data_IF_491203250408
#
_entry.id   IF_491203250408
#
_cell.length_a   1.000
_cell.length_b   1.000
_cell.length_c   1.000
_cell.angle_alpha   90.00
_cell.angle_beta   90.00
_cell.angle_gamma   90.00
#
_symmetry.space_group_name_H-M   'P 1'
#
loop_
_entity.id
_entity.type
_entity.pdbx_description
1 polymer ?
#
# COMPACT_ATOMS: atom_id res chain seq x y z
N UNK A 1 -16.62 13.13 2.03
CA UNK A 1 -16.00 12.45 3.67
C UNK A 1 -15.82 10.89 3.54
N UNK A 2 -17.25 10.20 3.91
CA UNK A 2 -17.27 8.74 4.06
C UNK A 2 -16.43 8.19 2.62
N UNK A 3 -16.62 8.42 1.64
CA UNK A 3 -16.13 8.32 0.49
C UNK A 3 -14.57 7.90 0.30
N UNK A 4 -13.85 8.70 0.71
CA UNK A 4 -12.26 9.07 1.24
C UNK A 4 -11.62 8.15 2.07
N UNK A 5 -12.25 7.38 3.05
CA UNK A 5 -12.20 6.70 4.15
C UNK A 5 -12.25 5.44 3.40
N UNK A 6 -13.13 5.22 2.34
CA UNK A 6 -13.51 3.51 1.81
C UNK A 6 -11.88 3.46 0.68
N UNK A 7 -11.56 4.81 0.40
CA UNK A 7 -10.59 4.79 -0.99
C UNK A 7 -9.42 4.07 -0.06
N UNK A 8 -9.28 5.46 1.22
CA UNK A 8 -8.08 5.10 1.95
C UNK A 8 -7.32 3.87 2.52
N UNK A 9 -9.00 2.80 2.92
CA UNK A 9 -8.68 1.83 3.48
C UNK A 9 -8.57 0.60 2.54
N UNK A 10 -8.89 0.98 1.56
CA UNK A 10 -8.59 0.25 0.13
C UNK A 10 -7.60 0.37 -0.43
N UNK A 11 -6.80 1.32 -0.71
CA UNK A 11 -5.49 1.82 -1.28
C UNK A 11 -4.49 1.31 -0.38
N UNK A 12 -4.41 1.46 0.82
CA UNK A 12 -3.68 1.13 1.94
C UNK A 12 -3.45 -0.55 1.84
N UNK A 13 -4.19 -1.35 1.11
CA UNK A 13 -3.73 -2.70 0.84
C UNK A 13 -3.05 -3.00 0.12
N UNK A 14 -2.75 -1.89 -0.92
CA UNK A 14 -1.76 -1.79 -2.12
C UNK A 14 -0.35 -1.53 -1.30
N UNK A 15 -0.88 -1.01 -0.40
CA UNK A 15 0.98 -0.40 0.73
C UNK A 15 1.55 -1.82 1.04
N UNK A 16 0.42 -2.42 1.31
CA UNK A 16 1.17 -4.02 2.30
C UNK A 16 1.34 -4.53 1.30
N UNK A 17 0.74 -5.17 -0.18
CA UNK A 17 1.29 -5.75 -1.45
C UNK A 17 2.99 -5.05 -1.57
N UNK A 18 2.99 -3.66 -1.67
CA UNK A 18 3.91 -3.55 -2.46
C UNK A 18 5.33 -3.54 -1.40
N UNK A 19 4.97 -3.09 -0.09
CA UNK A 19 5.78 -3.79 0.85
C UNK A 19 6.34 -5.60 1.01
N UNK A 20 4.98 -6.45 0.90
CA UNK A 20 5.46 -7.74 0.39
C UNK A 20 6.22 -7.81 -0.70
N UNK A 21 5.87 -7.36 -1.63
CA UNK A 21 6.81 -7.51 -3.39
C UNK A 21 8.15 -6.92 -3.18
N UNK A 22 8.82 -6.00 -1.77
CA UNK A 22 9.94 -5.77 -2.09
C UNK A 22 11.00 -5.96 -1.18
N UNK A 23 9.99 -6.68 -0.03
CA UNK A 23 10.62 -7.49 0.99
C UNK A 23 11.46 -8.94 0.81
N UNK A 24 12.20 -9.06 1.69
CA UNK A 24 12.42 -10.62 1.93
C UNK A 24 12.04 -11.32 2.99
N UNK A 25 11.55 -12.10 3.08
CA UNK A 25 10.51 -13.55 3.94
C UNK A 25 11.55 -13.65 5.25
N UNK A 26 10.73 -13.83 5.96
CA UNK A 26 11.46 -14.03 7.48
C UNK A 26 11.01 -15.37 7.90
N UNK A 27 11.84 -16.19 7.61
CA UNK A 27 11.79 -18.14 8.16
C UNK A 27 10.95 -18.23 9.00
N UNK A 28 10.21 -17.23 10.31
CA UNK A 28 9.32 -17.87 11.13
C UNK A 28 8.17 -16.53 11.26
N UNK A 29 6.97 -16.19 10.93
CA UNK A 29 5.50 -15.69 11.15
C UNK A 29 4.83 -15.86 9.91
N UNK A 30 3.69 -15.46 10.55
CA UNK A 30 1.94 -15.31 9.61
C UNK A 30 2.37 -14.30 8.61
N UNK A 31 2.76 -13.37 8.85
CA UNK A 31 3.11 -12.59 7.27
C UNK A 31 4.29 -12.76 6.47
N UNK A 32 4.75 -14.47 6.43
CA UNK A 32 5.74 -14.07 5.49
C UNK A 32 4.69 -15.47 4.70
N UNK A 33 3.97 -15.96 4.57
CA UNK A 33 3.33 -16.90 3.93
C UNK A 33 2.61 -15.31 2.93
N UNK A 34 2.39 -14.18 3.33
CA UNK A 34 2.13 -13.23 2.39
C UNK A 34 3.44 -12.86 1.53
N UNK A 35 4.86 -12.74 2.12
CA UNK A 35 5.86 -12.47 0.75
C UNK A 35 5.57 -13.83 0.02
N UNK A 36 5.85 -14.61 0.68
CA UNK A 36 6.13 -15.88 -0.11
C UNK A 36 4.71 -15.67 -0.98
N UNK A 37 3.37 -15.89 -0.92
CA UNK A 37 2.47 -15.90 -2.02
C UNK A 37 2.54 -14.62 -3.30
N UNK A 38 3.26 -13.05 -2.72
CA UNK A 38 3.31 -12.45 -3.47
C UNK A 38 4.19 -12.58 -4.56
N UNK A 39 3.35 -12.75 -6.17
CA UNK A 39 3.95 -12.94 -7.31
C UNK A 39 4.18 -11.69 -8.00
N UNK A 40 4.98 -11.11 -9.06
CA UNK A 40 4.41 -9.98 -9.01
C UNK A 40 3.55 -9.68 -9.99
N UNK A 41 2.92 -10.78 -10.90
CA UNK A 41 1.34 -10.79 -11.51
C UNK A 41 0.52 -10.50 -11.04
N UNK A 42 0.43 -10.61 -9.36
CA UNK A 42 -0.83 -10.92 -8.50
C UNK A 42 -0.64 -9.48 -8.06
N UNK A 43 0.67 -8.99 -7.79
CA UNK A 43 0.79 -7.95 -7.40
C UNK A 43 -0.02 -6.78 -8.65
N UNK A 44 0.65 -6.76 -9.53
CA UNK A 44 -0.38 -5.83 -10.89
C UNK A 44 -1.64 -6.64 -10.92
N UNK A 45 -2.08 -7.49 -10.80
CA UNK A 45 -3.76 -7.61 -10.93
C UNK A 45 -4.54 -6.96 -9.66
N UNK A 46 -3.68 -7.20 -8.73
CA UNK A 46 -4.37 -6.70 -7.03
C UNK A 46 -4.22 -5.03 -7.15
N UNK A 47 -3.20 -4.01 -7.90
CA UNK A 47 -3.30 -2.96 -8.35
C UNK A 47 -3.93 -2.63 -9.49
N UNK A 48 -4.17 -3.14 -10.21
CA UNK A 48 -4.83 -2.57 -11.37
C UNK A 48 -6.66 -2.91 -11.03
N UNK A 49 -6.72 -4.11 -10.29
CA UNK A 49 -7.97 -3.72 -9.86
C UNK A 49 -8.30 -2.47 -8.78
N UNK A 50 -7.76 -2.51 -7.95
CA UNK A 50 -7.61 -1.49 -6.59
C UNK A 50 -7.73 0.20 -7.53
N UNK A 51 -6.99 0.10 -8.56
CA UNK A 51 -6.94 1.41 -9.37
C UNK A 51 -8.18 1.54 -10.07
N UNK A 52 -8.64 0.91 -10.66
CA UNK A 52 -10.08 0.70 -11.27
C UNK A 52 -11.26 1.03 -10.40
N UNK A 53 -11.09 0.42 -8.94
CA UNK A 53 -12.39 0.90 -7.91
C UNK A 53 -11.96 2.62 -7.40
N UNK A 54 -10.18 3.12 -7.12
CA UNK A 54 -10.64 4.26 -6.72
C UNK A 54 -10.53 5.11 -7.83
N UNK A 55 -10.88 4.86 -9.10
CA UNK A 55 -11.07 6.11 -9.92
C UNK A 55 -12.78 6.03 -10.05
N UNK A 56 -13.50 5.32 -10.01
CA UNK A 56 -14.51 4.77 -10.22
C UNK A 56 -15.64 5.74 -8.56
N UNK A 57 -14.69 5.56 -7.49
CA UNK A 57 -15.30 5.84 -5.97
C UNK A 57 -14.43 7.46 -6.01
N UNK A 58 -13.44 8.12 -6.40
CA UNK A 58 -13.07 8.78 -6.03
C UNK A 58 -12.18 9.53 -6.96
N UNK A 59 -12.51 9.61 -8.33
CA UNK A 59 -12.17 9.88 -9.89
C UNK A 59 -10.12 10.13 -9.41
N UNK A 60 -9.86 10.79 -10.04
CA UNK A 60 -8.39 11.71 -10.11
C UNK A 60 -8.11 11.32 -8.78
N UNK A 61 -8.89 11.63 -7.75
CA UNK A 61 -8.06 12.09 -6.49
C UNK A 61 -8.40 10.61 -5.65
N UNK A 62 -8.50 9.57 -6.10
CA UNK A 62 -8.53 8.68 -5.45
C UNK A 62 -7.49 7.60 -6.26
N UNK A 63 -7.21 7.87 -7.53
CA UNK A 63 -5.41 7.41 -8.33
C UNK A 63 -4.71 8.68 -7.61
N UNK A 64 -4.51 9.23 -7.38
CA UNK A 64 -3.58 9.96 -6.73
C UNK A 64 -3.43 9.31 -5.58
N UNK A 65 -4.30 9.29 -4.46
CA UNK A 65 -3.98 8.40 -3.11
C UNK A 65 -3.62 7.00 -3.36
N UNK A 66 -3.62 6.19 -3.97
CA UNK A 66 -3.20 5.32 -4.51
C UNK A 66 -1.52 5.26 -4.90
N UNK A 67 -1.32 6.05 -5.54
CA UNK A 67 0.36 6.46 -6.07
C UNK A 67 0.99 6.58 -4.91
N UNK A 68 0.48 7.95 -3.98
CA UNK A 68 0.39 7.68 -2.48
C UNK A 68 0.97 6.50 -1.62
N UNK A 69 0.14 5.51 -1.84
CA UNK A 69 0.32 4.36 -0.44
C UNK A 69 1.22 3.87 -1.56
N UNK A 70 1.24 3.52 -2.68
CA UNK A 70 2.61 2.84 -3.19
C UNK A 70 3.76 3.53 -2.92
N UNK A 71 3.80 4.44 -2.87
CA UNK A 71 5.43 5.30 -3.03
C UNK A 71 5.50 4.87 -1.23
N UNK A 72 4.59 5.29 0.00
CA UNK A 72 4.96 4.60 1.31
C UNK A 72 4.77 3.36 1.19
N UNK A 73 4.56 2.09 0.48
CA UNK A 73 4.72 1.05 1.04
C UNK A 73 6.17 0.79 0.48
N UNK A 74 6.74 1.55 -0.84
CA UNK A 74 8.02 1.40 -1.07
C UNK A 74 8.88 1.78 -0.52
N UNK A 75 8.58 3.01 0.40
CA UNK A 75 9.37 3.55 1.43
C UNK A 75 9.68 2.58 2.57
N UNK A 76 8.82 1.90 3.28
CA UNK A 76 8.67 1.17 4.31
C UNK A 76 9.41 -0.20 4.03
N UNK A 77 9.50 -0.62 2.47
CA UNK A 77 10.11 -1.79 2.41
C UNK A 77 11.77 -1.40 2.14
N UNK A 78 12.10 -0.02 1.80
CA UNK A 78 13.54 -0.06 2.00
C UNK A 78 14.02 0.28 3.41
N UNK A 79 13.34 1.28 3.98
CA UNK A 79 13.38 1.11 5.59
C UNK A 79 13.70 -0.07 6.17
N UNK A 80 12.77 -1.20 6.03
CA UNK A 80 12.77 -2.61 6.70
C UNK A 80 13.93 -3.03 6.20
N UNK A 81 14.64 -3.43 4.70
CA UNK A 81 15.44 -3.58 4.06
C UNK A 81 16.74 -3.26 4.55
N UNK A 82 16.87 -1.97 4.92
CA UNK A 82 17.91 -1.19 5.98
C UNK A 82 18.29 -1.70 7.14
N UNK A 83 17.17 -1.64 7.61
CA UNK A 83 17.11 -1.77 9.42
C UNK A 83 17.20 -3.22 9.70
N UNK A 84 16.12 -4.31 9.47
CA UNK A 84 15.94 -5.31 9.86
C UNK A 84 16.18 -6.53 9.14
N UNK A 85 17.10 -6.19 7.49
CA UNK A 85 17.05 -7.22 6.98
C UNK A 85 16.12 -8.39 6.61
N UNK A 86 14.96 -8.43 7.45
CA UNK A 86 14.04 -9.13 7.09
C UNK A 86 12.44 -8.50 7.33
N UNK A 87 11.42 -8.42 6.89
CA UNK A 87 10.18 -8.02 7.09
C UNK A 87 9.18 -9.02 7.45
N UNK A 88 8.90 -8.59 8.76
CA UNK A 88 7.90 -9.32 9.56
C UNK A 88 6.68 -9.02 9.20
N UNK A 89 5.64 -9.81 9.57
CA UNK A 89 3.65 -9.36 10.20
C UNK A 89 3.49 -7.93 11.07
N UNK A 90 4.69 -7.60 11.60
CA UNK A 90 4.98 -6.05 12.51
C UNK A 90 5.18 -4.86 11.18
N UNK A 91 6.25 -5.31 10.35
CA UNK A 91 6.44 -4.32 8.99
C UNK A 91 5.47 -4.30 8.05
N UNK A 92 4.37 -5.27 7.48
CA UNK A 92 3.22 -5.06 7.17
C UNK A 92 2.06 -4.40 7.53
N UNK A 93 1.75 -4.43 8.85
CA UNK A 93 0.97 -3.99 9.80
C UNK A 93 1.26 -2.05 9.93
N UNK A 94 2.72 -2.06 10.09
CA UNK A 94 2.86 -0.23 9.88
C UNK A 94 3.20 -0.18 8.24
N UNK A 95 3.18 -0.38 7.22
CA UNK A 95 2.73 -0.56 6.13
C UNK A 95 1.24 -0.04 5.46
N UNK A 96 0.46 -1.07 6.13
CA UNK A 96 -0.76 -0.16 6.06
C UNK A 96 -1.33 0.53 6.81
N UNK A 97 -0.81 1.06 8.12
CA UNK A 97 -0.84 2.38 8.80
C UNK A 97 -0.23 3.54 8.31
N UNK A 98 0.80 3.50 7.45
CA UNK A 98 1.61 4.66 6.60
C UNK A 98 0.80 4.42 5.60
N UNK A 99 0.17 3.64 4.73
CA UNK A 99 -0.12 3.75 3.34
C UNK A 99 -1.31 4.86 3.79
N UNK A 100 -2.36 4.44 4.72
CA UNK A 100 -3.03 5.27 4.59
C UNK A 100 -3.38 6.57 4.98
N UNK A 101 -2.53 6.89 5.69
CA UNK A 101 -1.66 8.46 6.59
C UNK A 101 -1.30 9.55 4.92
N UNK A 102 -0.70 8.08 3.91
CA UNK A 102 -0.26 8.89 3.22
C UNK A 102 -1.21 9.02 1.82
N UNK A 103 -2.03 8.25 1.41
CA UNK A 103 -3.27 8.25 0.74
C UNK A 103 -3.83 9.23 1.31
N UNK A 104 -4.33 9.59 2.39
CA UNK A 104 -4.69 10.38 3.00
C UNK A 104 -4.55 12.31 2.69
N UNK A 105 -2.93 12.40 2.58
CA UNK A 105 -2.36 13.26 2.68
C UNK A 105 -2.34 13.72 1.03
N UNK A 106 -2.20 12.75 0.21
CA UNK A 106 -1.70 12.66 -1.23
C UNK A 106 -3.06 13.01 -1.20
N UNK A 107 -4.75 12.72 -0.97
CA UNK A 107 -5.95 12.91 -1.42
C UNK A 107 -6.17 14.24 -1.23
N UNK A 108 -5.98 15.11 0.11
CA UNK A 108 -6.10 15.76 0.53
C UNK A 108 -5.20 17.26 -0.27
N UNK A 109 -3.77 16.72 -0.51
CA UNK A 109 -3.37 17.82 -1.83
C UNK A 109 -4.21 18.24 -2.95
N UNK A 110 -4.61 17.06 -3.19
CA UNK A 110 -5.06 16.93 -4.33
C UNK A 110 -6.06 17.55 -4.72
N UNK A 111 -7.49 17.44 -3.46
CA UNK A 111 -8.28 18.02 -3.23
C UNK A 111 -8.23 19.72 -2.85
N UNK A 112 -7.00 19.82 -2.98
CA UNK A 112 -6.58 21.19 -2.56
C UNK A 112 -6.20 22.23 -4.15
N UNK A 113 -5.94 21.19 -5.02
CA UNK A 113 -5.33 21.61 -6.33
C UNK A 113 -6.47 21.43 -7.36
N UNK A 114 -7.55 21.12 -6.93
CA UNK A 114 -8.47 20.76 -7.84
C UNK A 114 -9.99 21.87 -7.33
#
# INVERSE_FOLDING_TARGET
CIAAIIICEMVSKSSILTTALLSTPSDQGIGCYFIYSTNILNYILSTVIVAVIAYLVGDVVGVIGLAGAIVAGALIAFIAKRNFVIANGDVLGMSNEVGRLMALLFMSVALFFL
#
